data_IF_820693807305
#
_entry.id   IF_820693807305
#
_cell.length_a   1.000
_cell.length_b   1.000
_cell.length_c   1.000
_cell.angle_alpha   90.00
_cell.angle_beta   90.00
_cell.angle_gamma   90.00
#
_symmetry.space_group_name_H-M   'P 1'
#
loop_
_entity.id
_entity.type
_entity.pdbx_description
1 polymer ?
#
# COMPACT_ATOMS: atom_id res chain seq x y z
N UNK A 1 -22.79 -5.55 -16.03
CA UNK A 1 -22.30 -4.45 -16.22
C UNK A 1 -20.84 -4.08 -15.13
N UNK A 2 -20.12 -4.41 -14.98
CA UNK A 2 -19.06 -4.15 -13.97
C UNK A 2 -18.75 -2.69 -14.04
N UNK A 3 -18.94 -1.94 -13.54
CA UNK A 3 -17.92 -0.54 -13.20
C UNK A 3 -16.94 -0.74 -13.13
N UNK A 4 -15.84 -0.79 -14.06
CA UNK A 4 -14.58 -0.71 -14.19
C UNK A 4 -13.35 0.78 -14.16
N UNK A 5 -14.22 2.02 -12.98
CA UNK A 5 -13.65 3.36 -12.68
C UNK A 5 -12.73 2.64 -10.97
N UNK A 6 -12.42 1.58 -11.40
CA UNK A 6 -11.17 1.32 -10.29
C UNK A 6 -10.08 2.50 -10.37
N UNK A 7 -10.20 3.60 -9.42
CA UNK A 7 -9.34 4.09 -9.02
C UNK A 7 -8.17 3.57 -8.50
N UNK A 8 -6.88 3.51 -8.96
CA UNK A 8 -5.47 2.75 -8.58
C UNK A 8 -5.32 2.93 -7.10
N UNK A 9 -5.93 2.02 -6.51
CA UNK A 9 -6.10 2.08 -4.97
C UNK A 9 -5.40 0.67 -4.47
N UNK A 10 -4.14 0.44 -3.65
CA UNK A 10 -3.96 -0.19 -3.14
C UNK A 10 -4.27 -0.87 -1.43
N UNK A 11 -5.45 -1.79 -1.56
CA UNK A 11 -6.11 -2.05 -0.47
C UNK A 11 -5.08 -3.02 0.99
N UNK A 12 -5.13 -2.54 2.11
CA UNK A 12 -4.79 -3.42 3.13
C UNK A 12 -5.22 -4.57 3.37
N UNK A 13 -5.32 -5.81 3.45
CA UNK A 13 -6.62 -7.07 3.99
C UNK A 13 -6.53 -6.53 5.18
N UNK A 14 -7.77 -6.82 5.62
CA UNK A 14 -8.79 -6.90 6.78
C UNK A 14 -7.95 -7.07 8.14
N UNK A 15 -7.45 -7.86 7.82
CA UNK A 15 -6.81 -8.72 9.39
C UNK A 15 -5.58 -7.87 9.67
N UNK A 16 -4.49 -7.96 9.00
CA UNK A 16 -3.62 -7.03 8.73
C UNK A 16 -3.92 -5.33 8.87
N UNK A 17 -4.53 -5.12 8.56
CA UNK A 17 -5.22 -3.37 8.53
C UNK A 17 -5.96 -3.38 10.48
N UNK A 18 -6.55 -4.41 11.06
CA UNK A 18 -7.09 -4.51 11.96
C UNK A 18 -5.75 -4.98 13.39
N UNK A 19 -4.70 -5.62 12.70
CA UNK A 19 -3.76 -5.55 13.78
C UNK A 19 -2.85 -5.11 14.37
N UNK A 20 -2.14 -4.20 12.77
CA UNK A 20 -1.07 -3.17 12.69
C UNK A 20 -1.89 -1.86 12.48
N UNK A 21 -2.95 -1.70 11.94
CA UNK A 21 -2.77 -0.47 10.97
C UNK A 21 -4.49 0.22 11.92
N UNK A 22 -4.30 0.55 13.65
CA UNK A 22 -5.10 0.59 14.16
C UNK A 22 -5.54 2.21 14.07
N UNK A 23 -7.35 2.69 13.81
CA UNK A 23 -7.23 3.99 13.55
C UNK A 23 -6.51 5.11 13.71
N UNK A 24 -5.52 5.00 14.66
CA UNK A 24 -4.54 6.22 14.97
C UNK A 24 -3.53 6.50 13.44
N UNK A 25 -3.49 5.40 12.94
CA UNK A 25 -2.43 5.34 12.17
C UNK A 25 -3.30 5.78 10.80
N UNK A 26 -2.28 7.47 10.39
CA UNK A 26 -3.24 8.21 8.97
C UNK A 26 -2.07 8.20 8.40
N UNK A 27 -0.61 8.23 8.87
CA UNK A 27 0.55 8.40 7.74
C UNK A 27 1.44 7.47 7.73
N UNK A 28 2.39 6.26 7.06
CA UNK A 28 2.93 5.41 6.96
C UNK A 28 4.17 6.22 5.69
N UNK A 29 5.27 5.57 5.83
CA UNK A 29 6.28 5.78 5.01
C UNK A 29 6.26 4.15 4.32
N UNK A 30 6.11 3.87 2.81
CA UNK A 30 6.56 3.50 1.73
C UNK A 30 7.64 3.63 1.06
N UNK A 31 8.45 2.31 1.56
CA UNK A 31 9.40 2.16 0.82
C UNK A 31 9.59 0.66 -0.46
N UNK A 32 9.78 1.25 -1.48
CA UNK A 32 9.89 0.65 -2.59
C UNK A 32 11.54 -0.28 -2.58
N UNK A 33 11.93 -1.61 -2.94
CA UNK A 33 12.89 -2.23 -2.78
C UNK A 33 12.87 -2.56 -3.99
N UNK A 34 13.67 -2.85 -4.73
CA UNK A 34 14.24 -3.75 -6.29
C UNK A 34 14.73 -4.61 -6.14
N UNK A 35 14.75 -6.00 -5.93
CA UNK A 35 16.12 -7.03 -5.64
C UNK A 35 16.95 -6.57 -4.85
N UNK A 36 16.03 -6.25 -3.54
CA UNK A 36 17.00 -6.28 -2.38
C UNK A 36 17.46 -4.51 -2.25
N UNK A 37 17.45 -3.74 -2.91
CA UNK A 37 17.65 -2.08 -3.25
C UNK A 37 16.53 -1.38 -2.98
N UNK A 38 17.36 -0.48 -2.03
CA UNK A 38 15.60 0.75 -2.28
C UNK A 38 15.54 1.53 -3.32
N UNK A 39 14.73 1.76 -4.24
CA UNK A 39 14.51 2.03 -5.18
C UNK A 39 14.06 3.32 -5.13
N UNK A 40 12.72 3.79 -3.39
CA UNK A 40 12.16 4.80 -3.53
C UNK A 40 11.45 4.72 -1.98
N UNK A 41 11.46 5.56 -1.55
CA UNK A 41 10.68 5.82 -0.19
C UNK A 41 9.49 7.31 -0.83
N UNK A 42 8.48 7.24 -0.04
CA UNK A 42 7.30 8.16 -0.13
C UNK A 42 6.40 8.08 0.71
N UNK A 43 6.40 8.85 1.47
CA UNK A 43 5.25 8.89 2.60
C UNK A 43 3.67 9.19 2.00
N UNK A 44 2.91 8.20 2.67
CA UNK A 44 1.51 7.61 2.20
C UNK A 44 0.37 8.30 3.58
N UNK A 45 -0.95 8.62 2.64
CA UNK A 45 -1.64 8.32 3.65
C UNK A 45 -2.04 7.15 3.42
N UNK A 46 -2.85 6.91 4.72
CA UNK A 46 -3.95 5.65 4.91
C UNK A 46 -5.16 6.30 5.08
N UNK A 47 -6.12 5.99 3.88
CA UNK A 47 -7.38 6.57 3.79
C UNK A 47 -8.52 5.20 4.83
N UNK A 48 -9.22 6.09 5.72
CA UNK A 48 -10.74 5.11 5.78
C UNK A 48 -11.48 4.94 5.12
N UNK A 49 -11.81 4.10 4.45
CA UNK A 49 -13.91 3.70 3.78
C UNK A 49 -14.90 4.07 4.98
N UNK A 50 -15.30 5.17 4.16
CA UNK A 50 -16.44 5.91 5.12
C UNK A 50 -17.52 4.76 5.52
N UNK A 51 -17.57 3.70 4.54
CA UNK A 51 -18.57 2.27 4.46
C UNK A 51 -17.69 1.47 5.92
N UNK A 52 -16.63 1.50 6.07
CA UNK A 52 -16.27 0.21 6.61
C UNK A 52 -15.13 0.68 7.39
N UNK A 53 -15.19 0.95 8.93
CA UNK A 53 -14.53 1.23 9.91
C UNK A 53 -12.78 0.28 9.62
N UNK A 54 -13.01 -1.00 8.92
CA UNK A 54 -12.05 -1.86 9.09
C UNK A 54 -11.06 -1.50 7.55
N UNK A 55 -11.41 -0.88 6.74
CA UNK A 55 -10.87 -1.17 5.44
C UNK A 55 -9.97 0.15 5.34
N UNK A 56 -8.84 -0.40 5.01
CA UNK A 56 -7.45 0.92 5.27
C UNK A 56 -6.93 0.67 3.67
N UNK A 57 -6.69 1.59 2.60
CA UNK A 57 -6.41 2.14 1.88
C UNK A 57 -5.44 2.83 1.49
N UNK A 58 -4.18 2.73 0.13
CA UNK A 58 -3.75 3.93 0.01
C UNK A 58 -4.48 4.48 -1.76
N UNK A 59 -4.33 5.54 -2.13
CA UNK A 59 -4.87 5.83 -3.12
C UNK A 59 -4.08 7.22 -3.80
N UNK A 60 -3.78 8.07 -3.86
CA UNK A 60 -3.43 8.87 -4.84
C UNK A 60 -1.97 8.87 -5.10
N UNK A 61 -1.15 8.06 -3.56
CA UNK A 61 0.41 8.04 -3.50
C UNK A 61 0.53 6.08 -4.13
N UNK A 62 -0.03 5.63 -4.01
CA UNK A 62 -0.21 3.78 -4.69
C UNK A 62 0.08 4.14 -6.29
N UNK A 63 -1.03 5.27 -6.91
CA UNK A 63 -1.07 5.16 -8.20
C UNK A 63 0.06 5.76 -8.92
N UNK A 64 0.74 6.70 -8.01
CA UNK A 64 2.23 7.46 -8.16
C UNK A 64 3.19 6.24 -8.03
N UNK A 65 3.09 4.89 -7.35
CA UNK A 65 4.36 4.21 -7.20
C UNK A 65 4.36 3.27 -8.45
N UNK A 66 2.94 2.98 -8.95
CA UNK A 66 2.70 1.58 -10.06
C UNK A 66 2.89 2.82 -11.49
N UNK A 67 2.76 3.46 -11.17
CA UNK A 67 3.57 4.09 -12.73
C UNK A 67 5.61 4.60 -12.21
N UNK A 68 5.74 4.63 -11.64
CA UNK A 68 7.14 4.90 -11.29
C UNK A 68 8.22 3.49 -11.37
N UNK A 69 7.53 2.46 -10.69
CA UNK A 69 7.66 1.34 -11.08
C UNK A 69 7.58 0.27 -12.04
N UNK A 70 6.64 0.69 -13.19
CA UNK A 70 6.13 0.69 -14.20
C UNK A 70 5.44 -1.45 -14.21
N UNK A 71 4.57 -1.62 -12.67
CA UNK A 71 4.29 -2.86 -12.56
C UNK A 71 2.92 -3.13 -13.13
N UNK A 72 2.95 -4.03 -13.62
CA UNK A 72 1.91 -4.93 -14.32
C UNK A 72 1.36 -5.91 -13.82
N UNK A 73 0.02 -6.55 -14.44
CA UNK A 73 -0.32 -7.68 -13.67
C UNK A 73 0.59 -8.74 -13.79
N UNK A 74 0.69 -9.47 -12.80
CA UNK A 74 1.61 -10.91 -12.93
C UNK A 74 2.94 -10.42 -11.94
N UNK A 75 2.64 -9.42 -11.71
CA UNK A 75 4.29 -9.29 -10.75
C UNK A 75 3.78 -9.26 -9.73
N UNK A 76 4.77 -10.11 -9.13
CA UNK A 76 4.86 -10.01 -7.67
C UNK A 76 5.67 -9.45 -6.41
N UNK A 77 4.85 -9.08 -5.82
CA UNK A 77 5.29 -8.10 -4.81
C UNK A 77 5.10 -9.25 -3.00
N UNK A 78 6.01 -8.33 -2.60
CA UNK A 78 6.31 -8.88 -0.80
C UNK A 78 6.22 -7.72 -0.41
N UNK A 79 4.88 -7.66 1.02
CA UNK A 79 4.64 -6.46 1.89
C UNK A 79 5.30 -7.10 3.18
N UNK A 80 6.22 -6.32 3.84
CA UNK A 80 6.64 -6.07 4.99
C UNK A 80 6.46 -4.65 5.96
N UNK A 81 5.27 -5.28 6.33
CA UNK A 81 4.77 -4.06 7.73
C UNK A 81 5.73 -4.10 9.11
N UNK A 82 6.12 -3.10 9.62
CA UNK A 82 6.81 -2.99 10.90
C UNK A 82 5.25 -3.09 11.93
N UNK A 83 5.73 -3.33 13.15
CA UNK A 83 4.65 -3.28 13.64
C UNK A 83 5.88 -2.82 15.46
N UNK A 84 5.59 -1.32 15.90
CA UNK A 84 4.85 -0.64 15.38
C UNK A 84 4.51 0.35 14.54
N UNK A 85 3.60 0.39 13.19
CA UNK A 85 3.55 0.66 11.89
C UNK A 85 4.29 2.21 11.54
N UNK A 86 5.25 2.56 11.20
CA UNK A 86 5.67 3.51 10.83
C UNK A 86 6.33 3.28 9.33
N UNK A 87 6.78 1.86 8.72
CA UNK A 87 7.51 1.88 7.83
C UNK A 87 6.74 0.86 6.75
N UNK A 88 6.21 0.72 5.54
CA UNK A 88 5.73 -0.55 4.37
C UNK A 88 7.27 -0.90 3.72
N UNK A 89 7.44 -1.83 3.78
CA UNK A 89 8.45 -2.31 2.60
C UNK A 89 7.61 -2.85 1.71
N UNK A 90 7.49 -2.68 0.24
CA UNK A 90 7.15 -2.97 -0.87
C UNK A 90 8.65 -3.39 -1.81
N UNK A 91 8.84 -5.10 -1.92
CA UNK A 91 10.04 -5.78 -2.10
C UNK A 91 9.24 -6.33 -3.85
N UNK A 92 9.71 -5.74 -4.60
CA UNK A 92 9.01 -5.81 -5.82
C UNK A 92 10.22 -7.41 -6.60
N UNK A 93 9.70 -8.48 -6.85
CA UNK A 93 10.56 -9.90 -7.29
C UNK A 93 9.77 -8.94 -8.78
N UNK A 94 11.51 -8.80 -9.73
CA UNK A 94 11.76 -8.79 -11.04
C UNK A 94 12.50 -10.16 -11.70
#
# INVERSE_FOLDING_TARGET
MSRQIGYNVMHFPKEIARAVLKPKVKHLLVQIQINGVTFMIIPCNIIVAKRNKAERYISKEWSRIVKATNLKEGDKLIFKLDNPPKNLIIELLK
#
